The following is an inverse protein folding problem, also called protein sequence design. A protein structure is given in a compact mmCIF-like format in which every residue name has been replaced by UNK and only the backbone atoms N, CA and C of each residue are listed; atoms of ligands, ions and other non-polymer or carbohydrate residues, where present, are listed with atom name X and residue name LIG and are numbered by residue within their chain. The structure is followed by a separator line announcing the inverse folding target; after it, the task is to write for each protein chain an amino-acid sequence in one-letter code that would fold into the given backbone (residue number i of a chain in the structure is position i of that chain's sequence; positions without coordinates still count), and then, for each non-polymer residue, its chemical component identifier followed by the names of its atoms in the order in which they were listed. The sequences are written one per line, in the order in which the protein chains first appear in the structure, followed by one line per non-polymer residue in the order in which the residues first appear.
data_IF_713372175769
#
_entry.id   IF_713372175769
#
_cell.length_a   1.000
_cell.length_b   1.000
_cell.length_c   1.000
_cell.angle_alpha   90.00
_cell.angle_beta   90.00
_cell.angle_gamma   90.00
#
_symmetry.space_group_name_H-M   'P 1'
#
loop_
_entity.id
_entity.type
_entity.pdbx_description
1 polymer ?
#
# COMPACT_ATOMS: atom_id res chain seq x y z
N UNK A 1 -3.28 -16.74 -5.77
CA UNK A 1 -2.12 -17.23 -7.01
C UNK A 1 -1.49 -16.33 -6.61
N UNK A 2 -0.93 -14.81 -6.61
CA UNK A 2 0.07 -14.00 -5.49
C UNK A 2 1.01 -14.18 -4.25
N UNK A 3 0.22 -15.67 -3.69
CA UNK A 3 1.03 -16.61 -2.64
C UNK A 3 2.01 -17.04 -3.36
N UNK A 4 1.79 -18.40 -4.00
CA UNK A 4 2.78 -18.83 -4.81
C UNK A 4 3.58 -18.60 -5.72
N UNK A 5 3.42 -17.19 -6.40
CA UNK A 5 4.50 -16.37 -6.56
C UNK A 5 5.35 -15.82 -5.93
N UNK A 6 5.11 -15.51 -5.20
CA UNK A 6 5.55 -14.51 -3.62
C UNK A 6 7.01 -15.75 -3.21
N UNK A 7 6.13 -17.16 -3.00
CA UNK A 7 7.13 -18.15 -2.42
C UNK A 7 7.83 -18.79 -3.59
N UNK A 8 7.75 -19.14 -4.70
CA UNK A 8 8.64 -19.09 -6.11
C UNK A 8 9.88 -18.55 -6.49
N UNK A 9 9.33 -16.84 -6.37
CA UNK A 9 10.47 -15.77 -6.59
C UNK A 9 10.70 -15.03 -5.28
N UNK A 10 11.72 -15.54 -4.20
CA UNK A 10 11.75 -14.48 -3.16
C UNK A 10 12.12 -12.86 -3.02
N UNK A 11 13.06 -13.03 -4.31
CA UNK A 11 14.08 -12.26 -4.49
C UNK A 11 13.52 -11.35 -5.25
N UNK A 12 12.16 -11.32 -5.49
CA UNK A 12 11.16 -10.51 -6.87
C UNK A 12 10.22 -9.67 -6.22
N UNK A 13 10.54 -8.28 -6.03
CA UNK A 13 9.45 -7.23 -5.73
C UNK A 13 8.36 -7.16 -6.02
N UNK A 14 7.01 -7.76 -5.42
CA UNK A 14 5.58 -7.41 -6.48
C UNK A 14 5.07 -6.38 -5.33
N UNK A 15 4.12 -6.00 -6.59
CA UNK A 15 3.44 -4.89 -5.85
C UNK A 15 2.03 -5.24 -5.99
N UNK A 16 1.09 -5.63 -4.98
CA UNK A 16 -0.33 -6.34 -5.00
C UNK A 16 -1.01 -4.79 -5.30
N UNK A 17 -1.54 -3.94 -6.71
CA UNK A 17 -1.71 -2.80 -7.04
C UNK A 17 -3.40 -3.29 -7.02
N UNK A 18 -3.81 -1.98 -7.17
CA UNK A 18 -5.57 -1.22 -6.51
C UNK A 18 -5.93 -1.85 -5.38
N UNK A 19 -5.04 -1.87 -3.95
CA UNK A 19 -5.33 -2.36 -2.40
C UNK A 19 -5.94 -3.55 -2.63
N UNK A 20 -5.36 -4.42 -4.10
CA UNK A 20 -5.84 -5.97 -4.14
C UNK A 20 -7.54 -6.06 -4.38
N UNK A 21 -7.98 -5.53 -4.78
CA UNK A 21 -9.89 -5.04 -4.39
C UNK A 21 -10.16 -6.75 -5.71
N UNK A 22 -11.23 -7.42 -5.13
CA UNK A 22 -12.28 -7.52 -4.32
C UNK A 22 -11.25 -8.41 -3.00
N UNK A 23 -10.12 -9.15 -2.92
CA UNK A 23 -9.38 -9.57 -2.64
C UNK A 23 -8.46 -8.50 -1.07
N UNK A 24 -9.00 -7.99 -0.49
CA UNK A 24 -8.15 -6.42 0.39
C UNK A 24 -7.72 -7.62 1.27
N UNK A 25 -8.44 -8.18 2.15
CA UNK A 25 -7.94 -9.20 2.91
C UNK A 25 -6.56 -10.23 2.97
N UNK A 26 -6.86 -10.86 2.01
CA UNK A 26 -5.99 -11.72 1.42
C UNK A 26 -4.78 -10.94 0.56
N UNK A 27 -4.62 -10.30 0.36
CA UNK A 27 -3.60 -9.17 -0.05
C UNK A 27 -2.91 -8.86 1.21
N UNK A 28 -3.82 -8.11 2.05
CA UNK A 28 -3.12 -8.14 3.46
C UNK A 28 -2.74 -9.13 4.15
N UNK A 29 -2.79 -10.39 4.02
CA UNK A 29 -2.55 -12.16 4.79
C UNK A 29 -1.19 -12.05 3.92
N UNK A 30 -1.52 -12.01 2.64
CA UNK A 30 0.34 -12.16 1.68
C UNK A 30 1.22 -11.49 2.10
N UNK A 31 0.97 -10.46 2.38
CA UNK A 31 1.88 -9.10 2.98
C UNK A 31 2.67 -9.67 4.15
N UNK A 32 2.02 -10.05 4.96
CA UNK A 32 2.41 -10.51 6.19
C UNK A 32 2.69 -11.85 6.40
N UNK A 33 2.94 -12.53 5.55
CA UNK A 33 3.48 -13.96 4.76
C UNK A 33 4.81 -13.86 4.10
N UNK A 34 4.40 -12.77 3.01
CA UNK A 34 5.95 -12.73 2.29
C UNK A 34 6.20 -11.23 2.34
N UNK A 35 7.93 -11.20 3.15
CA UNK A 35 8.30 -10.05 2.71
C UNK A 35 8.44 -8.79 1.67
N UNK A 36 8.68 -10.01 0.33
CA UNK A 36 8.53 -9.52 -1.05
C UNK A 36 6.89 -8.84 -1.22
N UNK A 37 6.79 -8.61 -0.93
CA UNK A 37 5.03 -8.49 -1.11
C UNK A 37 4.65 -7.01 -0.82
N UNK A 38 4.14 -6.24 -1.28
CA UNK A 38 4.02 -4.77 -0.88
C UNK A 38 2.77 -4.36 -1.68
N UNK A 39 1.75 -3.08 -0.31
CA UNK A 39 0.77 -3.05 -0.64
C UNK A 39 0.30 -1.74 -1.41
N UNK A 40 -0.12 -2.05 -2.84
CA UNK A 40 -0.75 -0.68 -3.68
C UNK A 40 -1.95 0.07 -3.19
N UNK A 41 -1.66 1.14 -2.63
CA UNK A 41 -3.02 1.72 -2.55
C UNK A 41 -2.63 3.07 -3.02
N UNK A 42 -3.57 2.59 -4.64
CA UNK A 42 -3.38 3.26 -5.91
C UNK A 42 -4.54 2.87 -6.34
N UNK A 43 -4.88 3.74 -7.34
CA UNK A 43 -6.44 3.71 -8.29
C UNK A 43 -7.94 3.81 -7.48
N UNK A 44 -7.20 4.76 -6.34
CA UNK A 44 -8.62 5.03 -5.17
C UNK A 44 -9.08 6.43 -4.39
N UNK A 45 -9.72 6.78 -4.43
CA UNK A 45 -10.05 8.44 -3.62
C UNK A 45 -9.61 7.76 -2.04
N UNK A 46 -9.28 8.87 -1.50
CA UNK A 46 -8.84 7.95 -0.64
C UNK A 46 -9.70 7.93 0.66
N UNK A 47 -10.92 8.97 0.52
CA UNK A 47 -12.49 8.86 1.09
C UNK A 47 -13.04 7.45 0.88
N UNK A 48 -12.71 6.20 0.28
CA UNK A 48 -13.35 5.20 0.10
C UNK A 48 -12.57 4.28 0.03
N UNK A 49 -11.60 4.16 1.27
CA UNK A 49 -10.47 3.64 0.94
C UNK A 49 -11.34 3.05 2.52
N UNK A 50 -11.40 1.81 2.88
CA UNK A 50 -11.98 0.77 3.61
C UNK A 50 -11.23 0.81 5.21
N UNK A 51 -11.96 0.79 6.07
CA UNK A 51 -11.49 1.26 7.21
C UNK A 51 -10.48 -0.12 7.56
N UNK A 52 -10.29 -1.64 6.84
CA UNK A 52 -9.30 -2.30 7.14
C UNK A 52 -8.22 -1.74 6.32
N UNK A 53 -8.00 -1.43 4.87
CA UNK A 53 -6.97 -0.46 4.63
C UNK A 53 -5.82 0.42 5.84
N UNK A 54 -7.17 1.45 6.10
CA UNK A 54 -6.24 2.42 6.94
C UNK A 54 -5.80 1.46 8.50
N UNK A 55 -6.38 0.81 8.69
CA UNK A 55 -5.66 0.26 10.09
C UNK A 55 -4.43 -0.78 9.63
N UNK A 56 -4.43 -1.16 7.87
CA UNK A 56 -3.51 -1.79 8.04
C UNK A 56 -1.90 -0.84 7.23
N UNK A 57 -2.33 0.37 7.03
CA UNK A 57 -1.57 1.26 6.80
C UNK A 57 -1.06 1.64 7.97
N UNK A 58 -1.98 2.42 9.26
CA UNK A 58 -1.06 2.45 10.58
C UNK A 58 -0.30 1.11 11.07
N UNK A 59 -0.90 -0.01 10.54
CA UNK A 59 0.28 -1.22 11.86
C UNK A 59 1.71 -1.27 11.47
N UNK A 60 1.93 -2.02 12.19
CA UNK A 60 3.75 -1.87 12.14
C UNK A 60 4.23 -2.52 11.16
N UNK A 61 3.52 -3.43 10.20
CA UNK A 61 3.92 -3.85 8.90
C UNK A 61 3.83 -2.72 7.76
N UNK A 62 2.59 -2.53 7.88
CA UNK A 62 1.72 -1.82 6.48
C UNK A 62 2.33 -0.36 6.05
N UNK A 63 2.74 -0.04 7.47
CA UNK A 63 3.59 1.61 7.73
C UNK A 63 5.20 1.45 6.49
N UNK A 64 5.18 0.10 6.32
CA UNK A 64 6.70 -0.07 6.31
C UNK A 64 6.68 -0.60 4.23
N UNK A 65 5.22 -1.30 4.19
CA UNK A 65 5.15 -2.40 2.92
C UNK A 65 4.34 -1.62 2.12
N UNK A 66 3.60 -0.03 2.42
CA UNK A 66 2.51 0.65 1.46
C UNK A 66 2.87 1.46 0.45
N UNK A 67 3.00 1.41 -0.57
CA UNK A 67 2.74 2.60 -1.44
C UNK A 67 1.52 2.89 -2.06
N UNK A 68 1.59 4.38 -2.20
CA UNK A 68 0.56 5.33 -2.71
C UNK A 68 0.75 5.63 -4.30
N UNK A 69 -0.13 5.78 -4.72
CA UNK A 69 -0.67 5.85 -6.41
C UNK A 69 -1.17 6.18 -6.80
N UNK A 70 -1.59 8.23 -7.52
CA UNK A 70 -3.13 7.91 -8.07
C UNK A 70 -3.96 7.27 -9.32
N UNK A 71 -2.96 6.59 -9.82
CA UNK A 71 -3.21 6.26 -11.35
C UNK A 71 -4.10 6.96 -11.85
N UNK A 72 -3.82 7.84 -12.09
CA UNK A 72 -4.27 9.18 -12.79
C UNK A 72 -5.51 9.72 -12.41
N UNK A 73 -5.65 9.82 -11.56
CA UNK A 73 -7.41 10.34 -10.33
C UNK A 73 -6.30 11.58 -9.92
N UNK A 74 -7.48 12.92 -10.03
CA UNK A 74 -6.95 14.19 -9.34
C UNK A 74 -6.14 14.72 -8.16
N UNK A 75 -4.53 14.48 -8.41
CA UNK A 75 -3.68 14.72 -7.11
C UNK A 75 -3.73 15.68 -6.07
N UNK A 76 -3.95 16.48 -6.77
CA UNK A 76 -4.78 17.74 -5.32
C UNK A 76 -5.26 16.80 -4.31
N UNK A 77 -6.91 16.94 -5.14
CA UNK A 77 -7.89 16.19 -3.84
C UNK A 77 -8.08 15.14 -3.83
N UNK A 78 -6.97 14.50 -4.07
CA UNK A 78 -6.06 12.60 -3.26
C UNK A 78 -5.47 13.15 -2.28
N UNK A 79 -4.26 13.99 -2.33
CA UNK A 79 -3.55 14.40 -1.24
C UNK A 79 -4.40 15.05 -0.14
N UNK A 80 -5.39 16.00 -0.41
CA UNK A 80 -6.24 16.52 0.48
C UNK A 80 -6.80 15.51 1.06
N UNK A 81 -7.58 14.49 0.50
CA UNK A 81 -8.94 13.25 1.10
C UNK A 81 -7.54 12.46 2.28
N UNK A 82 -5.97 12.30 1.98
CA UNK A 82 -5.42 11.47 2.72
C UNK A 82 -4.59 12.09 3.52
N UNK A 83 -4.69 13.59 3.76
CA UNK A 83 -4.78 14.49 5.32
C UNK A 83 -5.67 14.38 6.04
N UNK A 84 -7.22 14.23 5.41
CA UNK A 84 -8.26 14.13 6.32
C UNK A 84 -8.28 12.79 6.88
N UNK A 85 -7.77 12.12 6.18
CA UNK A 85 -7.63 10.84 7.28
C UNK A 85 -6.55 10.61 8.45
N UNK A 86 -6.40 11.88 9.04
CA UNK A 86 -5.53 11.25 10.07
C UNK A 86 -4.30 10.48 10.22
N UNK A 87 -3.99 9.90 9.37
CA UNK A 87 -2.41 9.50 9.75
C UNK A 87 -1.39 10.11 10.52
N UNK A 88 -0.54 9.05 11.25
CA UNK A 88 0.62 9.64 12.00
C UNK A 88 1.99 10.49 11.06
N UNK A 89 2.17 11.19 11.01
CA UNK A 89 3.04 12.08 9.87
C UNK A 89 4.22 10.81 9.31
N UNK A 90 4.36 10.52 10.27
CA UNK A 90 5.54 9.38 9.72
C UNK A 90 5.21 7.91 8.79
N UNK A 91 3.69 7.69 9.20
CA UNK A 91 3.08 6.51 8.02
C UNK A 91 2.90 7.48 6.78
N UNK A 92 2.41 8.76 7.00
CA UNK A 92 2.15 9.60 5.60
C UNK A 92 3.37 9.48 4.91
N UNK A 93 4.61 9.88 5.31
CA UNK A 93 5.56 9.94 4.96
C UNK A 93 6.01 8.62 3.73
N UNK A 94 6.03 7.81 4.60
CA UNK A 94 6.59 6.68 4.52
C UNK A 94 5.88 6.42 2.84
N UNK A 95 4.34 6.40 2.90
CA UNK A 95 3.49 6.07 2.13
C UNK A 95 3.60 6.62 0.94
N UNK A 96 3.94 7.89 1.34
CA UNK A 96 4.01 8.60 -0.25
C UNK A 96 4.83 8.95 -0.81
N UNK A 97 6.46 8.43 0.15
CA UNK A 97 7.45 8.58 -0.85
C UNK A 97 8.52 7.58 -0.08
N UNK A 98 8.47 7.25 1.01
CA UNK A 98 10.15 6.79 1.38
C UNK A 98 10.09 5.49 1.51
N UNK A 99 9.02 4.56 1.21
CA UNK A 99 8.61 3.26 0.65
C UNK A 99 9.18 2.83 -0.64
N UNK A 100 8.44 4.01 -1.57
CA UNK A 100 9.01 3.64 -2.97
C UNK A 100 9.85 4.11 -3.30
N UNK A 101 10.81 5.25 -2.29
CA UNK A 101 12.20 5.10 -2.55
C UNK A 101 13.25 4.08 -2.81
N UNK A 102 12.73 3.03 -0.90
CA UNK A 102 12.87 1.79 -1.05
C UNK A 102 12.92 1.00 -1.82
N UNK A 103 11.55 0.80 -2.07
CA UNK A 103 11.47 -0.43 -3.05
C UNK A 103 12.16 -0.23 -4.26
N UNK A 104 12.19 0.59 -4.87
CA UNK A 104 12.51 1.59 -6.88
C UNK A 104 13.74 1.58 -6.66
N UNK A 105 14.56 1.68 -5.38
CA UNK A 105 15.57 2.45 -5.59
C UNK A 105 15.91 3.50 -6.06
N UNK A 106 15.35 4.60 -6.07
CA UNK A 106 14.83 6.19 -6.24
C UNK A 106 16.09 7.04 -5.46
#
# INVERSE_FOLDING_TARGET
HLDRIACDFPDLKIVGAHTGWPWVEELISVCYKWENVWFGVDAWMPKYLSPTIIQFINSRLGRDRCIWGTNGLPWKENLRQLDDLGLKEEVKRKLLRDNASELFKL
#
